data_IF_381302871334
#
_entry.id   IF_381302871334
#
_cell.length_a   1.000
_cell.length_b   1.000
_cell.length_c   1.000
_cell.angle_alpha   90.00
_cell.angle_beta   90.00
_cell.angle_gamma   90.00
#
_symmetry.space_group_name_H-M   'P 1'
#
loop_
_entity.id
_entity.type
_entity.pdbx_description
1 polymer ?
#
# COMPACT_ATOMS: atom_id res chain seq x y z
N UNK A 1 -26.77 -11.43 -5.38
CA UNK A 1 -26.27 -10.69 -4.05
C UNK A 1 -26.89 -9.35 -3.94
N UNK A 2 -28.03 -9.31 -2.69
CA UNK A 2 -28.87 -8.40 -2.66
C UNK A 2 -29.99 -8.65 -1.71
N UNK A 3 -30.65 -10.13 -1.21
CA UNK A 3 -31.62 -9.95 -0.84
C UNK A 3 -31.79 -10.27 0.40
N UNK A 4 -30.89 -9.92 1.36
CA UNK A 4 -30.35 -10.37 2.57
C UNK A 4 -30.31 -9.33 3.41
N UNK A 5 -30.16 -8.17 3.13
CA UNK A 5 -29.57 -7.20 4.01
C UNK A 5 -30.95 -5.93 4.37
N UNK A 6 -31.54 -5.63 5.17
CA UNK A 6 -32.41 -4.55 5.53
C UNK A 6 -31.68 -3.51 5.77
N UNK A 7 -30.39 -3.10 5.73
CA UNK A 7 -29.74 -1.82 5.78
C UNK A 7 -28.47 -1.63 5.27
N UNK A 8 -28.74 -1.56 3.78
CA UNK A 8 -27.56 -1.24 2.55
C UNK A 8 -26.00 -0.81 2.92
N UNK A 9 -26.37 0.67 3.93
CA UNK A 9 -25.15 1.53 4.75
C UNK A 9 -24.71 0.56 5.61
N UNK A 10 -25.38 -0.50 6.90
CA UNK A 10 -24.40 -1.29 7.58
C UNK A 10 -24.04 -2.36 7.22
N UNK A 11 -23.90 -2.83 6.38
CA UNK A 11 -23.66 -3.67 5.04
C UNK A 11 -22.41 -3.45 4.32
N UNK A 12 -22.59 -2.24 3.84
CA UNK A 12 -21.70 -1.59 3.16
C UNK A 12 -20.28 -1.74 4.45
N UNK A 13 -20.78 -0.86 5.33
CA UNK A 13 -19.85 -0.41 6.52
C UNK A 13 -18.93 -1.92 6.79
N UNK A 14 -20.09 -2.96 7.64
CA UNK A 14 -18.82 -4.70 7.51
C UNK A 14 -18.21 -4.69 6.72
N UNK A 15 -18.67 -4.76 4.98
CA UNK A 15 -17.91 -5.09 4.36
C UNK A 15 -16.19 -4.26 4.36
N UNK A 16 -16.61 -3.18 4.48
CA UNK A 16 -15.54 -2.22 3.65
C UNK A 16 -14.57 -2.47 5.27
N UNK A 17 -15.19 -2.28 6.68
CA UNK A 17 -14.22 -3.38 7.38
C UNK A 17 -13.61 -4.34 7.10
N UNK A 18 -13.97 -5.44 7.01
CA UNK A 18 -13.35 -6.35 6.37
C UNK A 18 -12.44 -6.60 5.90
N UNK A 19 -12.86 -5.40 4.39
CA UNK A 19 -11.40 -5.25 3.21
C UNK A 19 -10.19 -4.82 3.82
N UNK A 20 -10.59 -3.28 5.00
CA UNK A 20 -9.81 -2.49 5.15
C UNK A 20 -8.63 -3.49 6.20
N UNK A 21 -9.33 -4.49 7.28
CA UNK A 21 -8.50 -4.99 7.99
C UNK A 21 -8.00 -6.53 7.24
N UNK A 22 -8.42 -6.65 6.18
CA UNK A 22 -7.07 -7.61 5.16
C UNK A 22 -6.50 -6.89 4.85
N UNK A 23 -6.67 -5.92 4.18
CA UNK A 23 -5.62 -4.67 4.03
C UNK A 23 -4.30 -4.43 4.51
N UNK A 24 -4.70 -3.95 5.73
CA UNK A 24 -3.63 -3.59 7.10
C UNK A 24 -2.83 -4.40 6.94
N UNK A 25 -3.84 -6.14 7.24
CA UNK A 25 -2.78 -7.31 7.48
C UNK A 25 -1.30 -7.43 6.47
N UNK A 26 -2.31 -7.64 5.31
CA UNK A 26 -1.69 -7.53 4.05
C UNK A 26 -0.10 -6.53 3.52
N UNK A 27 -0.87 -5.32 4.24
CA UNK A 27 0.17 -4.22 4.29
C UNK A 27 1.50 -4.31 5.21
N UNK A 28 0.65 -4.48 6.55
CA UNK A 28 1.62 -5.17 7.09
C UNK A 28 2.92 -6.24 7.18
N UNK A 29 2.24 -7.50 6.40
CA UNK A 29 3.35 -8.24 6.04
C UNK A 29 4.14 -7.99 5.05
N UNK A 30 4.05 -7.70 3.74
CA UNK A 30 4.37 -6.73 2.80
C UNK A 30 6.01 -6.01 3.53
N UNK A 31 5.27 -5.29 4.36
CA UNK A 31 6.47 -3.93 4.89
C UNK A 31 7.63 -4.92 5.85
N UNK A 32 6.83 -5.82 6.10
CA UNK A 32 8.00 -6.61 7.20
C UNK A 32 9.17 -7.47 6.19
N UNK A 33 8.22 -8.22 5.72
CA UNK A 33 9.07 -9.06 4.26
C UNK A 33 10.35 -7.69 3.73
N UNK A 34 9.94 -6.74 3.26
CA UNK A 34 10.52 -5.96 2.85
C UNK A 34 11.84 -5.41 3.55
N UNK A 35 11.70 -5.19 5.26
CA UNK A 35 12.42 -4.80 5.95
C UNK A 35 13.37 -6.22 6.73
N UNK A 36 12.70 -7.48 6.29
CA UNK A 36 13.50 -8.22 6.63
C UNK A 36 14.61 -8.46 5.23
N UNK A 37 14.26 -8.26 4.40
CA UNK A 37 15.52 -8.94 3.16
C UNK A 37 16.55 -7.62 3.35
N UNK A 38 16.38 -6.49 3.68
CA UNK A 38 17.61 -5.42 4.44
C UNK A 38 16.91 -4.15 3.69
N UNK A 39 15.81 -3.61 3.33
CA UNK A 39 15.08 -2.53 2.85
C UNK A 39 15.23 -1.32 4.50
N UNK A 40 16.36 -0.44 4.21
CA UNK A 40 16.35 0.30 5.58
C UNK A 40 15.23 1.30 5.72
N UNK A 41 15.58 1.80 4.02
CA UNK A 41 15.38 3.80 3.74
C UNK A 41 13.87 3.99 3.69
N UNK A 42 12.86 4.11 4.30
CA UNK A 42 11.49 4.49 4.13
C UNK A 42 11.20 6.45 4.01
N UNK A 43 10.15 6.39 3.17
CA UNK A 43 9.72 7.37 2.65
C UNK A 43 8.58 8.51 2.45
N UNK A 44 7.92 9.35 3.33
CA UNK A 44 6.24 9.34 2.86
C UNK A 44 6.09 9.79 1.44
N UNK A 45 5.03 9.24 0.78
CA UNK A 45 4.99 9.69 -0.76
C UNK A 45 3.54 9.62 -0.57
N UNK A 46 3.25 10.80 -1.68
CA UNK A 46 1.53 11.29 -1.89
C UNK A 46 1.25 10.73 -3.35
N UNK A 47 1.12 9.19 -3.30
CA UNK A 47 0.46 8.40 -4.63
C UNK A 47 -0.68 9.16 -5.47
N UNK A 48 -1.87 10.07 -4.64
CA UNK A 48 -2.49 10.37 -5.54
C UNK A 48 -2.63 11.70 -6.06
N UNK A 49 -0.86 12.37 -5.92
CA UNK A 49 -0.97 13.67 -6.57
C UNK A 49 -0.23 13.28 -7.84
N UNK A 50 0.01 12.46 -8.01
CA UNK A 50 0.62 11.90 -9.29
C UNK A 50 -0.33 11.05 -10.14
N UNK A 51 0.45 11.52 -11.59
CA UNK A 51 -0.64 10.64 -12.29
C UNK A 51 -0.77 9.10 -12.52
N UNK A 52 -1.81 8.23 -12.92
CA UNK A 52 -1.63 7.08 -13.16
C UNK A 52 -0.59 6.40 -13.61
N UNK A 53 0.21 6.50 -14.33
CA UNK A 53 0.97 5.50 -15.19
C UNK A 53 2.15 6.24 -14.63
N UNK A 54 2.50 7.16 -13.57
CA UNK A 54 3.38 7.45 -12.63
C UNK A 54 3.89 6.70 -11.57
N UNK A 55 2.11 6.17 -11.45
CA UNK A 55 2.12 5.61 -9.72
C UNK A 55 2.12 3.76 -10.01
N UNK A 56 1.87 3.46 -11.33
CA UNK A 56 1.64 2.05 -11.86
C UNK A 56 3.02 1.42 -11.51
N UNK A 57 3.31 0.04 -10.63
CA UNK A 57 4.50 -1.15 -10.53
C UNK A 57 4.70 -1.12 -12.37
N UNK A 58 6.24 -0.86 -12.28
CA UNK A 58 6.72 -1.70 -13.81
C UNK A 58 6.53 -2.20 -14.02
N UNK A 59 6.55 -3.73 -13.23
CA UNK A 59 6.74 -4.75 -13.74
C UNK A 59 4.66 -5.75 -13.78
N UNK A 60 4.34 -4.90 -12.86
CA UNK A 60 2.51 -6.15 -13.20
C UNK A 60 1.77 -4.42 -13.32
N UNK A 61 1.71 -3.19 -13.84
CA UNK A 61 0.97 -2.34 -13.97
C UNK A 61 -0.14 -2.08 -13.10
N UNK A 62 -0.13 -2.48 -11.90
CA UNK A 62 -1.14 -2.50 -10.84
C UNK A 62 -1.05 -1.36 -10.31
N UNK A 63 -1.61 -0.28 -10.16
CA UNK A 63 -1.31 1.26 -9.59
C UNK A 63 -1.19 1.04 -7.95
N UNK A 64 -0.30 1.69 -7.46
CA UNK A 64 0.26 1.59 -6.11
C UNK A 64 -0.38 2.83 -5.50
N UNK A 65 -0.19 2.34 -4.52
CA UNK A 65 -1.14 3.48 -3.54
C UNK A 65 -0.52 3.22 -1.96
N UNK A 66 -0.73 2.19 -1.71
CA UNK A 66 -0.29 2.29 -0.04
C UNK A 66 1.40 1.95 0.49
N UNK A 67 1.38 1.38 -0.72
CA UNK A 67 3.31 1.30 -0.65
C UNK A 67 3.54 0.60 -2.59
N UNK A 68 5.50 1.42 -2.32
CA UNK A 68 5.99 1.09 -3.57
C UNK A 68 7.45 1.05 -3.19
N UNK A 69 8.09 0.40 -4.12
CA UNK A 69 9.65 0.57 -4.08
C UNK A 69 10.28 0.89 -4.82
N UNK A 70 11.23 2.14 -4.85
CA UNK A 70 11.98 2.95 -5.35
C UNK A 70 13.45 3.09 -5.32
N UNK A 71 14.03 2.77 -6.34
CA UNK A 71 15.57 3.03 -5.96
C UNK A 71 16.16 4.42 -6.34
N UNK A 72 17.36 4.75 -5.67
CA UNK A 72 18.00 6.00 -5.39
C UNK A 72 18.83 6.12 -6.75
N UNK A 73 19.14 5.01 -7.58
CA UNK A 73 19.86 5.29 -8.73
C UNK A 73 18.96 5.84 -9.78
N UNK A 74 20.00 6.65 -10.32
CA UNK A 74 19.65 7.29 -11.77
C UNK A 74 19.21 6.65 -12.88
N UNK A 75 18.47 5.97 -13.47
CA UNK A 75 18.14 5.16 -14.65
C UNK A 75 18.80 5.74 -15.61
N UNK A 76 19.10 4.84 -16.96
CA UNK A 76 19.78 5.55 -18.35
C UNK A 76 18.45 6.31 -19.03
N UNK A 77 17.44 6.33 -18.22
CA UNK A 77 16.48 6.73 -19.57
C UNK A 77 15.82 8.21 -18.18
N UNK A 78 16.68 8.83 -17.24
CA UNK A 78 16.32 9.48 -16.37
C UNK A 78 14.86 9.72 -15.52
N UNK A 79 14.66 8.55 -15.74
CA UNK A 79 12.41 8.59 -15.03
C UNK A 79 13.21 8.07 -13.81
N UNK A 80 12.26 7.79 -12.94
CA UNK A 80 12.06 7.38 -11.50
C UNK A 80 11.41 6.14 -11.68
N UNK A 81 11.45 5.32 -11.64
CA UNK A 81 10.72 3.62 -11.84
C UNK A 81 10.57 3.47 -10.12
N UNK A 82 9.69 2.93 -10.46
CA UNK A 82 8.38 2.50 -9.01
C UNK A 82 8.30 0.98 -9.52
N UNK A 83 7.88 0.05 -7.88
CA UNK A 83 7.59 -1.31 -8.33
C UNK A 83 6.70 -1.51 -7.25
N UNK A 84 5.57 -2.58 -7.07
CA UNK A 84 5.42 -2.70 -5.95
C UNK A 84 5.66 -3.84 -5.16
N UNK A 85 5.30 -3.57 -3.98
CA UNK A 85 6.26 -4.46 -2.65
C UNK A 85 6.55 -6.15 -3.34
N UNK A 86 5.57 -6.70 -4.02
CA UNK A 86 5.75 -8.18 -4.73
C UNK A 86 6.24 -8.04 -6.06
N UNK A 87 7.18 -6.79 -6.46
CA UNK A 87 8.15 -6.94 -7.53
C UNK A 87 9.33 -6.17 -7.16
N UNK A 88 9.92 -5.93 -5.64
CA UNK A 88 11.10 -5.11 -5.68
C UNK A 88 12.04 -5.97 -6.30
N UNK A 89 12.02 -6.97 -6.45
CA UNK A 89 13.63 -7.77 -7.27
C UNK A 89 13.42 -7.53 -8.62
N UNK A 90 12.49 -6.80 -9.26
CA UNK A 90 12.26 -6.33 -10.67
C UNK A 90 12.64 -4.86 -10.63
N UNK A 91 12.69 -4.07 -9.65
CA UNK A 91 13.28 -2.75 -9.77
C UNK A 91 14.65 -2.61 -10.43
N UNK A 92 15.74 -3.06 -9.84
CA UNK A 92 17.15 -2.62 -10.05
C UNK A 92 18.11 -4.05 -9.96
N UNK A 93 18.94 -4.74 -10.73
CA UNK A 93 20.02 -5.66 -10.55
C UNK A 93 21.11 -5.32 -10.29
N UNK A 94 21.15 -3.93 -9.96
CA UNK A 94 22.23 -3.32 -9.97
C UNK A 94 22.89 -2.68 -8.79
N UNK A 95 21.80 -2.34 -7.68
CA UNK A 95 22.19 -1.44 -6.78
C UNK A 95 21.63 -2.59 -5.86
N UNK A 96 22.27 -2.35 -4.25
CA UNK A 96 22.28 -3.03 -3.17
C UNK A 96 20.99 -2.40 -2.80
N UNK A 97 20.42 -3.64 -1.84
CA UNK A 97 18.87 -3.09 -1.10
C UNK A 97 19.18 -2.20 -0.07
N UNK A 98 19.69 -1.79 0.37
CA UNK A 98 20.22 -0.45 1.14
C UNK A 98 20.19 0.44 0.18
N UNK A 99 20.00 0.52 -1.00
CA UNK A 99 19.49 2.08 -2.46
C UNK A 99 18.28 1.70 -2.08
N UNK A 100 17.28 0.99 -1.65
CA UNK A 100 16.11 0.68 -1.79
C UNK A 100 15.10 1.63 -1.03
N UNK A 101 14.36 2.38 -1.26
CA UNK A 101 13.75 3.32 -0.20
C UNK A 101 11.74 2.80 -0.69
N UNK A 102 11.20 2.16 0.67
CA UNK A 102 10.10 1.63 0.68
C UNK A 102 9.28 2.95 0.51
N UNK A 103 8.55 3.21 -0.61
CA UNK A 103 7.40 4.65 -0.47
C UNK A 103 6.32 4.22 0.26
N UNK A 104 5.56 4.81 1.46
CA UNK A 104 4.21 4.43 1.91
C UNK A 104 3.16 5.82 2.20
N UNK A 105 2.10 5.68 1.93
CA UNK A 105 1.16 6.54 1.86
C UNK A 105 0.55 6.80 3.47
N UNK A 106 0.72 6.19 4.09
CA UNK A 106 -0.07 5.65 5.60
C UNK A 106 0.85 4.80 6.30
N UNK A 107 1.67 5.50 7.72
CA UNK A 107 1.95 4.74 8.65
C UNK A 107 1.37 3.36 9.27
N UNK A 108 1.90 2.53 9.86
CA UNK A 108 0.87 1.06 10.33
C UNK A 108 -0.16 1.79 11.63
N UNK A 109 0.04 2.77 12.45
CA UNK A 109 -0.43 3.93 13.34
C UNK A 109 -1.69 4.51 13.10
N UNK A 110 -1.10 4.81 11.73
CA UNK A 110 -2.33 5.80 10.80
C UNK A 110 -3.47 4.89 10.41
N UNK A 111 -3.15 3.77 9.57
CA UNK A 111 -4.18 2.67 9.31
C UNK A 111 -5.00 1.97 10.48
N UNK A 112 -4.07 1.86 11.49
CA UNK A 112 -4.94 1.14 12.35
C UNK A 112 -5.81 2.20 13.66
N UNK A 113 -5.64 3.61 13.78
CA UNK A 113 -6.79 4.00 13.76
C UNK A 113 -7.84 4.56 12.86
N UNK A 114 -7.43 4.53 11.42
CA UNK A 114 -8.87 4.36 10.76
C UNK A 114 -9.51 2.83 11.01
N UNK A 115 -9.12 1.47 10.79
CA UNK A 115 -9.96 0.81 11.50
C UNK A 115 -10.46 0.67 12.57
N UNK A 116 -9.80 1.21 13.57
CA UNK A 116 -10.55 1.71 15.03
C UNK A 116 -11.82 2.75 14.52
N UNK A 117 -11.80 3.47 14.04
CA UNK A 117 -12.76 4.27 14.09
C UNK A 117 -13.97 3.86 13.21
N UNK A 118 -13.49 3.14 11.84
CA UNK A 118 -14.52 2.31 11.12
C UNK A 118 -15.47 1.56 12.02
N UNK A 119 -14.52 0.62 13.13
CA UNK A 119 -15.12 -0.47 13.64
C UNK A 119 -15.84 0.72 14.63
N UNK A 120 -16.17 1.42 15.55
CA UNK A 120 -16.69 2.10 16.45
C UNK A 120 -17.93 2.91 15.67
N UNK A 121 -18.06 3.57 14.46
CA UNK A 121 -18.58 3.52 13.24
C UNK A 121 -20.30 2.55 13.71
N UNK A 122 -19.25 1.60 13.07
CA UNK A 122 -20.34 -0.14 12.99
C UNK A 122 -21.08 -0.39 14.05
N UNK A 123 -20.17 -0.14 15.50
CA UNK A 123 -20.59 -0.42 17.04
C UNK A 123 -21.88 0.38 17.06
N UNK A 124 -21.87 1.57 17.09
CA UNK A 124 -22.77 2.51 17.39
C UNK A 124 -24.34 2.50 15.94
N UNK A 125 -24.34 2.04 15.03
CA UNK A 125 -25.24 1.74 14.25
C UNK A 125 -26.22 0.44 14.65
N UNK A 126 -25.64 -0.35 15.81
CA UNK A 126 -26.06 -1.94 16.11
C UNK A 126 -26.73 -1.19 17.88
#
# INVERSE_FOLDING_TARGET
>A
MADGCKDLNTCLALATYDDLKEMIKNEMHLRQKIFTIGVMNTEYFSFETFKDDERQCDHCKTTCFLSAIKCNCKHDDGNLRLVCVNHYENLCQKCPLEKFILLYRYRMDELKIMERELYRYITQLQ
#
